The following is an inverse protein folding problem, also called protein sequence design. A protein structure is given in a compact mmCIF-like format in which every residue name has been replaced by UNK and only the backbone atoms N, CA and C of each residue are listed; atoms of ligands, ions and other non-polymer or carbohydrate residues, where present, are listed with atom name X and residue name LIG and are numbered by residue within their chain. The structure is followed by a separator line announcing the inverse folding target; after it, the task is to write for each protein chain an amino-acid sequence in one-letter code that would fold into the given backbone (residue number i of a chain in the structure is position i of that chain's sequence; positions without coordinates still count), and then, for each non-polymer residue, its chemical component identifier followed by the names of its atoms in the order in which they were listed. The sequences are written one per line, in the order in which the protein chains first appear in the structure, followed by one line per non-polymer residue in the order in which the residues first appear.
data_IF_171016897766
#
_entry.id   IF_171016897766
#
_cell.length_a   1.000
_cell.length_b   1.000
_cell.length_c   1.000
_cell.angle_alpha   90.00
_cell.angle_beta   90.00
_cell.angle_gamma   90.00
#
_symmetry.space_group_name_H-M   'P 1'
#
loop_
_entity.id
_entity.type
_entity.pdbx_description
1 polymer ?
#
# COMPACT_ATOMS: atom_id res chain seq x y z
N UNK A 1 -23.35 -6.02 37.71
CA UNK A 1 -21.86 -5.75 37.34
C UNK A 1 -22.02 -6.39 36.21
N UNK A 2 -21.67 -5.77 35.06
CA UNK A 2 -21.84 -6.02 33.49
C UNK A 2 -20.55 -6.40 33.36
N UNK A 3 -19.87 -7.79 33.37
CA UNK A 3 -18.38 -7.96 33.13
C UNK A 3 -18.09 -7.29 31.44
N UNK A 4 -17.68 -6.40 31.22
CA UNK A 4 -17.01 -5.61 30.21
C UNK A 4 -15.94 -6.95 29.56
N UNK A 5 -16.57 -7.57 28.85
CA UNK A 5 -15.25 -8.83 27.95
C UNK A 5 -14.47 -7.94 26.88
N UNK A 6 -13.48 -7.20 28.20
CA UNK A 6 -12.43 -6.96 27.58
C UNK A 6 -12.14 -7.83 26.17
N UNK A 7 -12.45 -7.60 25.05
CA UNK A 7 -11.74 -8.28 23.70
C UNK A 7 -10.06 -8.66 24.10
N UNK A 8 -9.58 -9.78 24.72
CA UNK A 8 -8.20 -9.64 24.35
C UNK A 8 -7.61 -9.50 23.11
N UNK A 9 -6.15 -9.28 23.21
CA UNK A 9 -5.80 -8.99 21.68
C UNK A 9 -5.60 -10.44 20.88
N UNK A 10 -5.79 -10.53 19.94
CA UNK A 10 -5.75 -12.16 19.61
C UNK A 10 -6.06 -11.68 17.54
N UNK A 11 -5.22 -12.70 16.98
CA UNK A 11 -5.07 -13.02 15.94
C UNK A 11 -6.17 -14.08 15.49
N UNK A 12 -7.09 -14.08 14.39
CA UNK A 12 -8.38 -15.01 13.95
C UNK A 12 -8.12 -15.22 12.44
N UNK A 13 -7.94 -15.99 12.50
CA UNK A 13 -8.01 -16.77 10.42
C UNK A 13 -9.82 -16.05 10.10
N UNK A 14 -9.58 -15.89 8.64
CA UNK A 14 -11.15 -15.92 8.31
C UNK A 14 -11.05 -16.35 7.11
N UNK A 15 -12.24 -16.97 6.87
CA UNK A 15 -12.20 -17.35 5.49
C UNK A 15 -12.76 -16.64 3.94
N UNK A 16 -13.18 -15.43 4.69
CA UNK A 16 -13.63 -14.39 4.19
C UNK A 16 -13.36 -13.39 4.87
N UNK A 17 -12.16 -11.83 4.41
CA UNK A 17 -11.85 -10.66 4.69
C UNK A 17 -12.33 -9.81 4.29
N UNK A 18 -12.34 -10.07 2.65
CA UNK A 18 -12.54 -9.35 1.41
C UNK A 18 -13.12 -10.04 0.23
N UNK A 19 -14.31 -9.53 0.18
CA UNK A 19 -14.81 -10.06 -1.31
C UNK A 19 -14.60 -11.62 -1.74
N UNK A 20 -14.83 -12.53 -0.25
CA UNK A 20 -14.49 -13.65 0.02
C UNK A 20 -12.93 -14.44 0.14
N UNK A 21 -12.29 -13.52 -0.57
CA UNK A 21 -10.23 -13.81 -0.26
C UNK A 21 -10.46 -14.15 1.74
N UNK A 22 -9.48 -15.27 1.79
CA UNK A 22 -9.40 -15.66 3.01
C UNK A 22 -8.08 -14.54 3.51
N UNK A 23 -7.70 -14.31 5.15
CA UNK A 23 -6.64 -13.33 5.39
C UNK A 23 -6.63 -13.59 7.25
N UNK A 24 -6.34 -12.80 7.90
CA UNK A 24 -6.06 -12.79 9.61
C UNK A 24 -6.38 -11.46 9.18
N UNK A 25 -7.68 -11.48 10.75
CA UNK A 25 -7.85 -10.30 11.30
C UNK A 25 -6.97 -10.07 12.78
N UNK A 26 -6.41 -8.96 12.63
CA UNK A 26 -5.75 -8.76 14.02
C UNK A 26 -6.49 -8.09 14.71
N UNK A 27 -7.15 -8.17 15.90
CA UNK A 27 -7.69 -7.42 17.20
C UNK A 27 -6.69 -6.41 18.26
N UNK A 28 -7.19 -5.59 18.40
CA UNK A 28 -6.75 -4.69 19.87
C UNK A 28 -7.81 -4.20 20.80
N UNK A 29 -7.60 -3.47 21.52
CA UNK A 29 -8.91 -2.72 22.42
C UNK A 29 -9.03 -1.72 21.25
N UNK A 30 -8.21 -0.91 21.25
CA UNK A 30 -8.55 0.11 20.24
C UNK A 30 -9.12 0.00 18.68
N UNK A 31 -8.99 -0.89 18.36
CA UNK A 31 -9.07 -1.25 16.76
C UNK A 31 -8.66 -2.69 15.98
N UNK A 32 -8.86 -2.89 15.10
CA UNK A 32 -8.34 -3.72 14.10
C UNK A 32 -7.38 -3.77 13.14
N UNK A 33 -6.70 -4.43 12.19
CA UNK A 33 -6.23 -4.24 10.95
C UNK A 33 -6.23 -5.86 10.55
N UNK A 34 -6.53 -5.92 9.23
CA UNK A 34 -6.93 -7.20 8.82
C UNK A 34 -5.60 -7.12 7.31
N UNK A 35 -5.75 -8.73 7.24
CA UNK A 35 -4.68 -8.84 5.85
C UNK A 35 -4.76 -10.24 5.61
N UNK A 36 -4.74 -9.76 4.02
CA UNK A 36 -5.16 -10.70 2.76
C UNK A 36 -3.87 -12.12 2.86
N UNK A 37 -4.90 -13.80 3.07
CA UNK A 37 -3.21 -14.28 2.16
C UNK A 37 -3.10 -14.22 0.87
N UNK A 38 -3.70 -13.78 0.05
CA UNK A 38 -3.57 -13.69 -1.47
C UNK A 38 -3.01 -12.42 -1.81
N UNK A 39 -1.40 -12.46 -1.82
CA UNK A 39 -0.93 -10.66 -2.25
C UNK A 39 -0.48 -10.10 -0.92
N UNK A 40 -0.50 -11.02 -0.10
CA UNK A 40 0.07 -10.16 1.40
C UNK A 40 -0.89 -8.68 2.24
N UNK A 41 -1.63 -8.14 1.20
CA UNK A 41 -2.11 -6.96 1.56
C UNK A 41 -2.78 -6.80 2.54
N UNK A 42 -2.16 -5.17 3.49
CA UNK A 42 -2.68 -4.84 4.49
C UNK A 42 -4.47 -3.63 3.54
N UNK A 43 -5.48 -4.73 4.13
CA UNK A 43 -7.12 -3.99 3.18
C UNK A 43 -7.90 -3.28 4.76
N UNK A 44 -7.41 -3.32 5.61
CA UNK A 44 -8.31 -2.49 6.66
C UNK A 44 -6.93 -2.39 7.86
N UNK A 45 -7.45 -0.87 8.33
CA UNK A 45 -6.98 0.14 9.38
C UNK A 45 -7.89 0.40 10.04
N UNK A 46 -8.66 -0.14 10.78
CA UNK A 46 -9.86 0.39 11.19
C UNK A 46 -9.78 0.67 13.42
N UNK A 47 -9.69 2.22 13.48
CA UNK A 47 -9.98 2.84 14.56
C UNK A 47 -11.16 2.44 15.28
N UNK A 48 -11.77 2.11 16.03
CA UNK A 48 -12.67 1.86 16.82
C UNK A 48 -13.90 3.28 17.09
N UNK A 49 -12.95 4.02 17.69
CA UNK A 49 -13.25 5.39 17.89
C UNK A 49 -13.79 6.52 16.70
N UNK A 50 -13.45 5.73 15.52
CA UNK A 50 -14.01 6.46 14.03
C UNK A 50 -14.85 5.75 13.38
N UNK A 51 -15.80 5.30 14.19
CA UNK A 51 -17.21 4.84 13.86
C UNK A 51 -16.88 3.45 12.51
N UNK A 52 -15.50 2.97 12.64
CA UNK A 52 -15.49 1.62 11.94
C UNK A 52 -15.23 2.13 10.23
N UNK A 53 -14.31 3.28 10.12
CA UNK A 53 -13.94 3.99 9.17
C UNK A 53 -12.80 3.34 8.48
N UNK A 54 -12.90 3.19 7.30
CA UNK A 54 -11.24 2.14 7.00
C UNK A 54 -10.55 2.94 6.05
N UNK A 55 -9.81 3.11 6.43
CA UNK A 55 -9.28 4.69 5.09
C UNK A 55 -8.05 3.63 3.86
N UNK A 56 -8.25 2.33 4.26
CA UNK A 56 -7.36 1.75 2.91
C UNK A 56 -8.57 1.91 1.42
N UNK A 57 -7.65 1.54 0.67
CA UNK A 57 -8.88 2.01 -0.70
C UNK A 57 -8.95 0.41 -1.02
N UNK A 58 -10.47 0.45 -1.09
CA UNK A 58 -11.07 -1.21 -2.16
C UNK A 58 -11.32 -0.83 -3.69
N UNK A 59 -11.22 -1.43 -4.85
CA UNK A 59 -11.26 -1.25 -5.67
C UNK A 59 -12.49 -1.36 -6.14
N UNK A 60 -13.33 -0.28 -7.16
CA UNK A 60 -14.37 -0.49 -7.62
C UNK A 60 -14.72 -2.26 -8.13
N UNK A 61 -14.06 -2.84 -8.57
CA UNK A 61 -14.53 -4.42 -9.19
C UNK A 61 -14.30 -5.39 -8.06
N UNK A 62 -14.96 -6.31 -7.72
CA UNK A 62 -15.14 -7.19 -6.69
C UNK A 62 -13.32 -7.64 -7.25
N UNK A 63 -12.66 -7.99 -5.86
CA UNK A 63 -11.41 -8.39 -6.13
C UNK A 63 -11.18 -9.88 -6.09
N UNK A 64 -10.06 -10.84 -6.12
CA UNK A 64 -10.08 -12.11 -6.27
C UNK A 64 -8.79 -12.54 -5.84
N UNK A 65 -8.23 -13.76 -5.14
CA UNK A 65 -6.66 -13.96 -5.21
C UNK A 65 -6.13 -14.09 -6.55
N UNK A 66 -5.08 -12.99 -6.42
CA UNK A 66 -4.31 -12.95 -7.53
C UNK A 66 -3.86 -14.49 -8.22
N UNK A 67 -3.44 -15.53 -7.79
CA UNK A 67 -3.20 -16.64 -7.97
C UNK A 67 -4.58 -17.32 -8.85
N UNK A 68 -5.65 -17.23 -8.81
CA UNK A 68 -7.01 -17.49 -9.06
C UNK A 68 -6.79 -17.00 -10.44
N UNK A 69 -6.10 -15.61 -10.98
CA UNK A 69 -6.14 -14.98 -11.96
C UNK A 69 -6.16 -16.44 -13.01
N UNK A 70 -6.67 -16.14 -14.36
CA UNK A 70 -6.50 -16.54 -15.43
C UNK A 70 -6.97 -15.63 -16.73
N UNK A 71 -5.68 -15.32 -17.95
CA UNK A 71 -5.97 -14.40 -18.61
C UNK A 71 -7.07 -14.06 -19.40
N UNK A 72 -7.39 -15.41 -20.09
CA UNK A 72 -8.22 -15.50 -21.39
C UNK A 72 -10.21 -15.36 -20.31
N UNK A 73 -10.24 -16.08 -18.69
CA UNK A 73 -11.23 -15.71 -18.43
C UNK A 73 -11.15 -14.40 -17.56
N UNK A 74 -10.08 -13.68 -17.21
CA UNK A 74 -10.69 -12.43 -16.48
C UNK A 74 -10.16 -11.11 -17.46
N UNK A 75 -9.64 -11.28 -18.16
CA UNK A 75 -9.19 -10.24 -19.13
C UNK A 75 -10.03 -8.45 -19.28
N UNK A 76 -11.65 -9.03 -19.76
CA UNK A 76 -12.56 -8.10 -18.89
C UNK A 76 -12.56 -7.44 -18.52
N UNK A 77 -12.18 -7.88 -16.82
CA UNK A 77 -12.73 -7.71 -15.67
C UNK A 77 -11.52 -6.71 -15.28
N UNK A 78 -10.33 -7.19 -15.13
CA UNK A 78 -8.57 -7.16 -14.57
C UNK A 78 -7.72 -6.48 -15.37
N UNK A 79 -7.91 -6.75 -16.62
CA UNK A 79 -6.80 -6.43 -17.81
C UNK A 79 -6.27 -7.23 -18.33
N UNK A 80 -5.18 -7.38 -19.22
CA UNK A 80 -4.42 -7.84 -19.62
C UNK A 80 -3.33 -8.30 -18.65
N UNK A 81 -2.40 -8.93 -19.13
CA UNK A 81 -1.02 -9.25 -18.38
C UNK A 81 -0.17 -8.13 -19.17
N UNK A 82 1.09 -7.71 -18.08
CA UNK A 82 1.22 -8.03 -16.83
C UNK A 82 0.42 -7.50 -15.91
N UNK A 83 -0.49 -6.63 -15.84
CA UNK A 83 -1.24 -5.94 -14.75
C UNK A 83 -2.48 -6.56 -14.16
N UNK A 84 -3.00 -7.52 -15.09
CA UNK A 84 -4.22 -7.92 -14.46
C UNK A 84 -4.52 -8.91 -13.24
N UNK A 85 -3.57 -9.56 -13.17
CA UNK A 85 -2.64 -10.81 -12.63
C UNK A 85 -2.81 -10.03 -10.85
N UNK A 86 -2.10 -8.64 -10.78
CA UNK A 86 -2.02 -7.67 -9.53
C UNK A 86 -3.57 -7.13 -9.74
N UNK A 87 -3.83 -6.06 -10.97
CA UNK A 87 -5.52 -5.77 -10.46
C UNK A 87 -6.56 -6.31 -9.97
N UNK A 88 -6.68 -7.66 -10.31
CA UNK A 88 -7.60 -9.03 -9.42
C UNK A 88 -7.29 -8.95 -8.53
N UNK A 89 -6.37 -8.63 -7.24
CA UNK A 89 -6.17 -8.50 -5.99
C UNK A 89 -5.56 -7.41 -5.27
N UNK A 90 -5.40 -6.39 -5.84
CA UNK A 90 -4.72 -5.12 -5.33
C UNK A 90 -6.07 -4.80 -4.40
N UNK A 91 -5.07 -4.23 -3.25
CA UNK A 91 -6.45 -3.50 -2.33
C UNK A 91 -5.33 -2.54 -1.05
N UNK A 92 -5.73 -1.42 -0.41
CA UNK A 92 -5.40 -0.99 0.43
C UNK A 92 -3.94 -0.72 0.44
N UNK A 93 -2.79 -1.32 1.48
CA UNK A 93 -1.75 -1.58 1.24
C UNK A 93 -0.86 -2.90 1.15
N UNK A 94 -0.77 -2.12 -0.80
CA UNK A 94 0.12 -3.25 -1.48
C UNK A 94 1.70 -3.81 -1.16
N UNK A 95 2.07 -4.79 -1.20
CA UNK A 95 3.78 -4.42 -1.66
C UNK A 95 4.40 -5.29 -2.68
N UNK A 96 5.03 -3.90 -2.97
CA UNK A 96 6.00 -4.12 -4.97
C UNK A 96 7.01 -4.73 -4.41
N UNK A 97 7.85 -5.86 -4.58
CA UNK A 97 8.93 -6.24 -4.41
C UNK A 97 9.01 -7.85 -5.42
N UNK A 98 10.16 -7.73 -6.16
CA UNK A 98 11.34 -7.51 -6.21
C UNK A 98 11.43 -6.24 -6.72
N UNK A 99 10.66 -6.03 -7.72
CA UNK A 99 10.51 -4.21 -8.81
C UNK A 99 9.78 -3.95 -8.42
N UNK A 100 9.62 -2.52 -8.85
CA UNK A 100 8.25 -1.65 -8.81
C UNK A 100 8.44 -0.99 -10.83
N UNK A 101 7.24 -1.74 -10.98
CA UNK A 101 6.61 -1.14 -12.33
C UNK A 101 6.34 -2.60 -13.21
N UNK A 102 6.10 -1.68 -14.35
CA UNK A 102 6.09 -2.85 -15.28
C UNK A 102 7.08 -3.55 -15.45
N UNK A 103 7.15 -4.92 -16.21
CA UNK A 103 8.20 -5.62 -16.39
C UNK A 103 8.57 -5.50 -17.69
N UNK A 104 9.86 -5.95 -18.40
CA UNK A 104 9.71 -6.14 -19.92
C UNK A 104 8.82 -7.20 -20.76
N UNK A 105 8.88 -7.04 -22.25
CA UNK A 105 8.19 -8.12 -22.91
C UNK A 105 8.68 -9.34 -22.61
N UNK A 106 9.81 -9.63 -22.61
CA UNK A 106 10.87 -11.22 -22.53
C UNK A 106 10.58 -11.38 -20.82
N UNK A 107 10.58 -10.63 -20.20
CA UNK A 107 9.75 -10.78 -18.53
C UNK A 107 8.52 -11.24 -18.22
N UNK A 108 7.12 -10.42 -18.86
CA UNK A 108 6.32 -10.77 -19.11
C UNK A 108 6.02 -12.00 -20.31
N UNK A 109 6.77 -12.77 -21.01
CA UNK A 109 7.20 -13.80 -21.76
C UNK A 109 7.22 -14.86 -20.67
N UNK A 110 7.81 -14.46 -19.48
CA UNK A 110 8.69 -15.47 -18.32
C UNK A 110 7.60 -15.47 -17.27
N UNK A 111 6.55 -14.81 -17.38
CA UNK A 111 5.19 -14.74 -16.88
C UNK A 111 5.46 -13.81 -15.35
N UNK A 112 6.07 -12.94 -15.22
CA UNK A 112 6.50 -11.57 -14.75
C UNK A 112 5.22 -10.98 -14.48
N UNK A 113 4.92 -10.40 -13.94
CA UNK A 113 4.01 -9.30 -12.90
C UNK A 113 3.90 -7.92 -12.77
N UNK A 114 3.37 -6.98 -13.04
CA UNK A 114 3.87 -5.72 -12.45
C UNK A 114 3.98 -5.53 -10.83
N UNK A 115 4.99 -4.93 -10.67
CA UNK A 115 5.25 -4.67 -9.44
C UNK A 115 5.95 -6.27 -8.59
N UNK A 116 6.48 -6.62 -9.43
CA UNK A 116 7.35 -8.01 -8.82
C UNK A 116 6.20 -9.26 -8.41
N UNK A 117 6.69 -10.18 -7.69
CA UNK A 117 6.08 -11.33 -7.39
C UNK A 117 5.25 -11.61 -6.22
N UNK A 118 5.75 -10.78 -5.35
CA UNK A 118 5.01 -10.27 -3.74
C UNK A 118 3.62 -10.21 -3.60
N UNK A 119 3.02 -9.41 -4.63
CA UNK A 119 1.77 -8.59 -4.48
C UNK A 119 0.92 -9.94 -4.99
N UNK A 120 1.01 -11.20 -6.07
CA UNK A 120 0.25 -11.87 -6.14
C UNK A 120 0.50 -13.44 -6.09
N UNK A 121 1.20 -13.86 -5.04
CA UNK A 121 1.61 -14.77 -4.72
C UNK A 121 0.84 -15.07 -3.09
N UNK A 122 0.30 -16.38 -3.12
CA UNK A 122 -0.71 -16.39 -1.22
C UNK A 122 1.26 -16.37 -0.29
N UNK A 123 0.67 -15.84 0.15
CA UNK A 123 1.50 -15.47 1.48
C UNK A 123 0.90 -16.53 2.95
N UNK A 124 1.48 -17.32 3.60
CA UNK A 124 1.30 -18.50 4.54
C UNK A 124 1.70 -17.85 6.18
N UNK A 125 0.96 -17.68 6.68
CA UNK A 125 1.12 -18.02 8.40
C UNK A 125 2.41 -18.67 8.53
N UNK A 126 3.39 -18.28 9.66
CA UNK A 126 4.53 -19.04 10.33
C UNK A 126 4.30 -19.66 11.67
N UNK A 127 4.32 -20.38 11.93
CA UNK A 127 4.05 -20.90 13.50
C UNK A 127 4.74 -20.05 14.44
N UNK A 128 4.05 -19.44 15.58
CA UNK A 128 5.06 -18.33 16.63
C UNK A 128 4.33 -18.85 17.79
N UNK A 129 5.41 -18.90 18.92
CA UNK A 129 5.00 -19.08 20.33
C UNK A 129 3.81 -17.97 20.73
N UNK A 130 2.40 -18.56 21.44
CA UNK A 130 1.56 -17.78 21.88
C UNK A 130 2.03 -16.04 22.52
N UNK A 131 2.00 -15.30 22.10
CA UNK A 131 1.98 -13.90 22.31
C UNK A 131 1.15 -13.28 22.89
N UNK A 132 1.42 -12.52 24.34
CA UNK A 132 0.11 -11.61 24.81
C UNK A 132 -0.06 -10.37 24.09
N UNK A 133 0.68 -10.16 22.69
CA UNK A 133 0.14 -8.78 21.79
C UNK A 133 -0.31 -9.94 20.32
N UNK A 134 -1.18 -8.89 19.97
CA UNK A 134 -2.20 -9.64 18.39
C UNK A 134 -0.60 -9.49 17.74
N UNK A 135 0.01 -10.61 17.37
CA UNK A 135 0.95 -10.86 16.89
C UNK A 135 1.32 -11.48 15.47
N UNK A 136 0.97 -11.35 14.57
CA UNK A 136 0.94 -12.03 13.55
C UNK A 136 2.52 -12.16 12.12
N UNK A 137 3.27 -13.45 12.11
CA UNK A 137 3.91 -13.67 10.95
C UNK A 137 3.71 -14.30 9.84
N UNK A 138 3.60 -13.70 8.92
CA UNK A 138 3.46 -14.30 7.29
C UNK A 138 4.64 -13.98 6.70
N UNK A 139 4.34 -14.55 5.37
CA UNK A 139 5.40 -14.72 4.51
C UNK A 139 5.43 -15.34 2.96
N UNK A 140 5.96 -15.16 1.83
CA UNK A 140 6.04 -16.10 0.69
C UNK A 140 7.47 -15.94 0.41
N UNK A 141 7.58 -17.73 -0.12
CA UNK A 141 8.52 -17.61 -1.32
C UNK A 141 8.02 -17.16 -2.63
N UNK A 142 9.24 -16.90 -3.26
CA UNK A 142 8.99 -15.93 -4.27
C UNK A 142 10.31 -16.80 -5.18
N UNK A 143 9.83 -18.04 -5.80
CA UNK A 143 10.53 -18.44 -7.16
C UNK A 143 11.05 -17.79 -7.96
N UNK A 144 10.46 -16.79 -8.74
CA UNK A 144 10.78 -16.18 -9.64
C UNK A 144 11.57 -14.64 -9.74
N UNK A 145 11.81 -14.63 -7.62
CA UNK A 145 12.71 -13.59 -7.37
C UNK A 145 13.84 -13.86 -7.00
N UNK A 146 13.82 -15.21 -6.67
CA UNK A 146 14.68 -16.37 -5.66
C UNK A 146 15.11 -15.66 -4.58
N UNK A 147 13.69 -15.09 -3.90
CA UNK A 147 13.71 -14.58 -2.73
C UNK A 147 12.75 -15.29 -1.31
N UNK A 148 13.00 -15.34 0.01
CA UNK A 148 11.81 -15.19 0.97
C UNK A 148 11.48 -13.53 1.57
N UNK A 149 10.13 -13.47 1.45
CA UNK A 149 9.93 -12.49 2.37
C UNK A 149 9.10 -12.45 3.30
N UNK A 150 9.01 -12.20 4.10
CA UNK A 150 8.57 -12.30 5.79
C UNK A 150 8.01 -11.11 6.45
N UNK A 151 6.71 -11.11 6.55
CA UNK A 151 6.38 -9.65 7.64
C UNK A 151 5.99 -9.69 9.13
N UNK A 152 5.95 -9.50 10.17
CA UNK A 152 5.43 -9.49 11.08
C UNK A 152 4.97 -8.22 11.81
N UNK A 153 3.69 -8.80 12.00
CA UNK A 153 2.57 -7.66 12.10
C UNK A 153 2.37 -7.60 13.71
N UNK A 154 2.54 -6.63 15.16
CA UNK A 154 1.99 -6.75 16.04
C UNK A 154 0.79 -5.19 16.11
N UNK A 155 0.21 -5.46 17.17
CA UNK A 155 -0.88 -4.50 17.57
C UNK A 155 -0.42 -4.42 18.79
N UNK A 156 0.46 -2.89 19.18
CA UNK A 156 0.02 -1.96 20.59
C UNK A 156 -1.29 -2.45 21.20
N UNK A 157 -1.38 -3.06 22.49
CA UNK A 157 -2.53 -3.57 23.12
C UNK A 157 -3.30 -2.08 23.72
N UNK A 158 -3.25 -1.04 23.54
CA UNK A 158 -3.70 0.21 24.24
C UNK A 158 -3.66 1.36 23.27
N UNK A 159 -2.93 1.56 22.44
CA UNK A 159 -3.00 2.76 21.63
C UNK A 159 -2.91 1.97 20.36
N UNK A 160 -3.56 2.83 19.46
CA UNK A 160 -3.54 2.83 17.99
C UNK A 160 -2.23 2.60 16.94
N UNK A 161 -1.48 2.09 17.79
CA UNK A 161 -0.11 1.33 16.65
C UNK A 161 -0.12 0.80 16.21
N UNK A 162 0.64 0.12 14.92
CA UNK A 162 0.93 -0.98 14.22
C UNK A 162 2.71 -1.16 14.65
N UNK A 163 3.10 -2.02 14.52
CA UNK A 163 4.36 -2.61 14.59
C UNK A 163 4.80 -3.40 13.22
N UNK A 164 4.91 -2.88 12.41
CA UNK A 164 5.32 -3.98 11.04
C UNK A 164 6.75 -4.13 10.94
N UNK A 165 7.46 -5.40 10.75
CA UNK A 165 8.76 -5.60 10.67
C UNK A 165 8.96 -6.48 8.87
N UNK A 166 9.64 -6.04 8.27
CA UNK A 166 9.84 -6.90 7.60
C UNK A 166 11.28 -7.69 6.92
N UNK A 167 11.37 -8.78 6.46
CA UNK A 167 12.70 -9.97 6.02
C UNK A 167 12.63 -9.94 4.98
N UNK A 168 13.76 -10.18 4.43
CA UNK A 168 13.85 -10.13 2.92
C UNK A 168 15.10 -10.98 2.53
N UNK A 169 14.99 -12.28 2.20
CA UNK A 169 16.08 -13.46 2.21
C UNK A 169 16.69 -13.61 1.21
N UNK A 170 17.83 -13.50 0.37
CA UNK A 170 18.17 -13.76 -0.83
C UNK A 170 18.44 -15.57 -0.72
N UNK A 171 17.60 -16.26 -1.89
CA UNK A 171 17.72 -17.85 -1.70
C UNK A 171 18.49 -17.88 -2.68
N UNK A 172 19.53 -17.02 -3.37
CA UNK A 172 20.18 -17.57 -4.72
C UNK A 172 21.49 -17.20 -4.36
N UNK A 173 22.74 -17.71 -4.79
CA UNK A 173 23.48 -18.07 -4.87
C UNK A 173 25.05 -17.00 -5.32
N UNK A 174 23.59 -15.83 -5.35
CA UNK A 174 24.30 -13.94 -6.15
C UNK A 174 23.28 -13.09 -5.47
N UNK A 175 24.59 -11.96 -6.08
CA UNK A 175 23.52 -10.78 -5.37
C UNK A 175 22.74 -10.23 -6.32
N UNK A 176 22.04 -9.60 -6.31
CA UNK A 176 21.02 -8.74 -6.94
C UNK A 176 20.60 -7.69 -6.47
N UNK A 177 20.30 -6.09 -7.37
CA UNK A 177 19.60 -5.46 -6.91
C UNK A 177 18.27 -5.93 -6.72
N UNK A 178 17.35 -5.14 -5.33
CA UNK A 178 15.92 -5.32 -5.41
C UNK A 178 15.37 -3.61 -5.63
N UNK A 179 13.91 -3.70 -5.84
CA UNK A 179 13.69 -2.65 -5.26
C UNK A 179 12.41 -3.24 -4.29
N UNK A 180 12.08 -2.37 -3.06
CA UNK A 180 11.09 -2.43 -2.16
C UNK A 180 10.34 -1.46 -1.94
N UNK A 181 9.05 -1.67 -1.84
CA UNK A 181 7.98 -0.40 -2.36
C UNK A 181 6.95 -0.93 -1.31
N UNK A 182 6.25 0.19 -0.44
CA UNK A 182 4.94 -0.50 0.07
C UNK A 182 4.14 0.86 -0.89
N UNK A 183 3.54 0.19 -1.41
CA UNK A 183 2.39 0.87 -2.41
C UNK A 183 1.24 0.75 -1.42
N UNK A 184 1.03 1.44 -0.82
CA UNK A 184 -0.39 2.50 0.27
C UNK A 184 -1.01 3.33 -0.64
N UNK A 185 -2.86 2.37 -0.53
CA UNK A 185 -3.74 3.40 -1.06
C UNK A 185 -4.63 3.51 -0.47
N UNK A 186 -5.28 4.91 -0.45
CA UNK A 186 -6.30 5.47 0.47
C UNK A 186 -7.13 5.44 -0.47
N UNK A 187 -8.51 5.49 0.22
CA UNK A 187 -9.64 5.82 -0.57
C UNK A 187 -10.99 6.24 0.09
N UNK A 188 -12.09 6.29 -0.13
CA UNK A 188 -13.39 6.91 0.29
C UNK A 188 -13.91 5.92 1.09
N UNK A 189 -14.50 6.67 1.95
CA UNK A 189 -14.72 8.00 2.31
C UNK A 189 -13.75 8.82 2.92
N UNK A 190 -12.43 8.02 3.79
CA UNK A 190 -11.35 8.70 4.39
C UNK A 190 -10.80 10.04 3.46
N UNK A 191 -10.52 9.29 1.81
CA UNK A 191 -9.54 10.20 0.59
C UNK A 191 -10.88 11.00 0.72
N UNK A 192 -10.44 12.21 0.70
CA UNK A 192 -12.23 13.04 0.03
C UNK A 192 -11.40 14.61 -0.49
N UNK A 193 -11.54 14.53 -1.55
CA UNK A 193 -10.82 16.08 -2.65
C UNK A 193 -11.31 17.09 -1.58
N UNK A 194 -10.20 17.97 -1.53
CA UNK A 194 -10.24 19.11 -0.92
C UNK A 194 -10.25 19.38 0.63
N UNK A 195 -10.44 18.24 1.34
CA UNK A 195 -10.43 17.94 2.82
C UNK A 195 -9.10 17.28 3.39
N UNK A 196 -8.83 15.75 2.50
CA UNK A 196 -7.85 15.52 3.31
C UNK A 196 -6.61 15.99 2.50
N UNK A 197 -6.02 16.01 3.58
CA UNK A 197 -4.01 16.64 3.66
C UNK A 197 -3.33 15.31 3.98
N UNK A 198 -2.39 15.24 3.01
CA UNK A 198 -0.87 14.87 2.92
C UNK A 198 0.39 15.50 3.67
N UNK A 199 0.72 14.93 4.02
CA UNK A 199 2.36 15.96 4.63
C UNK A 199 3.53 14.70 4.42
N UNK A 200 4.65 15.30 4.11
CA UNK A 200 5.90 14.40 4.48
C UNK A 200 6.52 15.38 4.69
N UNK A 201 7.62 14.46 5.04
CA UNK A 201 9.21 15.71 5.21
C UNK A 201 10.09 16.09 4.17
N UNK A 202 9.72 16.51 2.76
CA UNK A 202 10.30 15.93 0.83
C UNK A 202 10.33 17.52 0.87
N UNK A 203 11.68 17.39 0.70
CA UNK A 203 12.73 18.59 -0.10
C UNK A 203 12.26 18.75 -1.24
N UNK A 204 13.09 18.36 -2.22
CA UNK A 204 13.41 17.88 -3.35
C UNK A 204 12.31 17.43 -4.30
N UNK A 205 11.76 17.65 -5.58
CA UNK A 205 11.13 16.84 -6.12
C UNK A 205 10.72 16.89 -7.55
N UNK A 206 10.10 15.57 -8.14
CA UNK A 206 10.15 15.78 -10.13
C UNK A 206 9.11 14.75 -10.32
N UNK A 207 8.54 16.02 -11.12
CA UNK A 207 7.27 14.85 -12.10
C UNK A 207 7.81 14.47 -12.49
N UNK A 208 6.40 13.29 -12.65
CA UNK A 208 7.33 12.34 -14.13
C UNK A 208 7.27 12.68 -15.41
N UNK A 209 8.24 12.25 -16.25
CA UNK A 209 8.13 12.74 -17.78
C UNK A 209 7.27 12.50 -18.20
N UNK A 210 6.50 10.85 -18.13
CA UNK A 210 5.49 10.13 -18.73
C UNK A 210 3.96 10.84 -17.89
N UNK A 211 3.05 11.17 -18.93
CA UNK A 211 2.10 11.79 -19.02
C UNK A 211 0.95 10.55 -18.90
N UNK A 212 -0.15 10.39 -17.69
CA UNK A 212 -0.77 9.46 -16.62
C UNK A 212 -2.25 10.09 -17.67
N UNK A 213 -2.28 11.26 -17.52
CA UNK A 213 -3.94 11.83 -18.08
C UNK A 213 -3.88 12.81 -18.82
N UNK A 214 -4.69 12.98 -19.78
CA UNK A 214 -5.08 14.25 -20.88
C UNK A 214 -5.02 15.42 -20.15
N UNK A 215 -5.67 15.39 -19.16
CA UNK A 215 -6.00 16.60 -18.29
C UNK A 215 -5.03 16.70 -16.77
N UNK A 216 -3.49 16.31 -17.14
CA UNK A 216 -2.41 16.55 -16.09
C UNK A 216 -2.39 18.20 -16.18
N UNK A 217 -2.49 18.46 -14.96
CA UNK A 217 -2.29 19.94 -14.84
C UNK A 217 -0.78 20.36 -14.05
N UNK A 218 -0.20 19.41 -14.21
CA UNK A 218 1.29 20.04 -13.67
C UNK A 218 2.24 20.19 -14.63
N UNK A 219 3.53 20.39 -14.88
CA UNK A 219 4.20 20.50 -15.85
C UNK A 219 5.31 19.01 -15.85
N UNK A 220 5.02 18.40 -16.94
CA UNK A 220 5.33 16.90 -16.80
C UNK A 220 7.23 17.24 -16.63
N UNK A 221 8.60 16.71 -16.36
CA UNK A 221 9.44 16.35 -16.12
C UNK A 221 10.26 17.66 -15.74
N UNK A 222 9.50 18.15 -14.73
CA UNK A 222 9.64 19.66 -13.84
C UNK A 222 10.48 19.27 -12.34
N UNK A 223 11.56 19.94 -12.08
CA UNK A 223 11.89 19.36 -10.72
C UNK A 223 10.89 20.88 -9.77
N UNK A 224 11.14 20.88 -8.45
CA UNK A 224 10.34 21.71 -7.83
C UNK A 224 10.90 21.12 -6.03
N UNK A 225 10.64 22.69 -5.14
CA UNK A 225 10.07 22.65 -3.95
C UNK A 225 8.81 21.62 -3.22
N UNK A 226 9.01 20.73 -2.33
CA UNK A 226 8.05 19.88 -1.80
C UNK A 226 7.09 21.08 -1.30
N UNK A 227 5.71 21.53 -1.01
CA UNK A 227 4.72 20.59 -1.99
C UNK A 227 4.61 21.45 -2.92
N UNK A 228 5.14 22.15 -4.14
CA UNK A 228 4.63 23.52 -4.93
C UNK A 228 5.02 22.93 -6.37
N UNK A 229 4.36 21.62 -6.96
CA UNK A 229 4.02 21.28 -7.97
C UNK A 229 4.22 22.10 -9.09
N UNK A 230 5.06 22.64 -10.27
CA UNK A 230 4.53 23.58 -10.74
C UNK A 230 3.51 23.41 -12.24
N UNK A 231 2.52 24.16 -12.58
CA UNK A 231 1.44 23.82 -13.54
C UNK A 231 1.90 24.27 -15.03
N UNK A 232 1.25 23.55 -15.91
CA UNK A 232 1.60 23.74 -17.40
C UNK A 232 1.66 25.43 -17.68
N UNK A 233 0.48 26.06 -17.07
CA UNK A 233 0.02 27.89 -17.41
C UNK A 233 0.52 28.63 -16.53
N UNK A 234 1.67 28.53 -15.95
CA UNK A 234 1.91 29.37 -14.92
C UNK A 234 1.22 28.94 -13.54
N UNK A 235 2.04 29.20 -11.86
CA UNK A 235 1.79 28.83 -11.30
C UNK A 235 1.70 27.47 -10.64
N UNK A 236 1.44 27.05 -9.39
CA UNK A 236 1.65 25.86 -9.00
C UNK A 236 0.43 24.93 -8.13
N UNK A 237 0.73 23.52 -7.93
CA UNK A 237 -0.61 23.05 -7.46
C UNK A 237 0.16 22.06 -6.15
N UNK A 238 -0.83 22.63 -5.05
CA UNK A 238 -0.19 22.45 -4.01
C UNK A 238 -0.77 20.91 -3.40
N UNK A 239 0.87 20.14 -3.24
CA UNK A 239 0.23 18.10 -3.67
C UNK A 239 -0.03 18.28 -2.09
N UNK A 240 -0.45 18.79 -0.98
CA UNK A 240 -1.14 18.19 0.13
C UNK A 240 -2.35 17.97 0.27
N UNK A 241 -3.02 18.51 -0.91
CA UNK A 241 -4.58 17.72 -0.76
C UNK A 241 -4.52 17.91 -2.46
N UNK A 242 -5.52 17.19 -2.92
CA UNK A 242 -6.04 17.02 -4.13
C UNK A 242 -7.06 17.38 -4.50
N UNK A 243 -7.33 17.59 -5.92
CA UNK A 243 -8.74 18.51 -6.25
C UNK A 243 -9.95 17.49 -6.93
N UNK A 244 -11.03 17.81 -6.53
CA UNK A 244 -11.75 17.33 -7.82
C UNK A 244 -11.74 17.39 -9.04
N UNK A 245 -11.67 16.37 -9.95
CA UNK A 245 -11.30 16.08 -11.38
C UNK A 245 -11.39 15.24 -11.98
N UNK A 246 -11.02 14.86 -13.32
CA UNK A 246 -10.85 13.55 -13.56
C UNK A 246 -9.39 13.65 -14.24
N UNK A 247 -8.17 13.37 -13.56
CA UNK A 247 -6.83 13.03 -13.58
C UNK A 247 -6.13 12.24 -13.00
N UNK A 248 -4.60 11.84 -13.57
CA UNK A 248 -3.68 10.91 -13.16
C UNK A 248 -2.47 11.76 -13.15
N UNK A 249 -1.64 11.59 -12.19
CA UNK A 249 -0.16 12.26 -12.24
C UNK A 249 0.28 11.04 -11.61
N UNK A 250 1.60 11.19 -11.73
CA UNK A 250 2.96 10.48 -10.99
C UNK A 250 4.14 11.76 -10.38
N UNK A 251 4.46 12.12 -9.18
CA UNK A 251 5.59 12.44 -8.73
C UNK A 251 6.51 11.92 -7.78
N UNK A 252 7.94 12.23 -7.74
CA UNK A 252 8.75 11.50 -7.00
C UNK A 252 9.46 12.43 -6.04
N UNK A 253 9.50 12.41 -4.35
CA UNK A 253 9.50 13.17 -3.77
C UNK A 253 11.07 12.63 -2.55
N UNK A 254 12.00 13.61 -2.88
CA UNK A 254 13.29 13.07 -1.53
C UNK A 254 13.05 13.56 -0.07
N UNK A 255 12.87 12.44 0.68
CA UNK A 255 12.79 12.84 2.20
C UNK A 255 14.13 13.50 2.71
N UNK A 256 14.18 14.53 3.65
CA UNK A 256 15.04 15.48 4.35
C UNK A 256 16.11 14.64 4.71
N UNK A 257 17.42 14.39 4.07
CA UNK A 257 18.81 13.66 4.26
C UNK A 257 18.90 13.51 5.30
N UNK A 258 18.83 14.93 6.31
CA UNK A 258 18.77 15.15 7.82
C UNK A 258 18.29 14.42 8.84
N UNK A 259 16.80 13.83 8.32
CA UNK A 259 16.53 12.78 9.20
C UNK A 259 16.96 11.58 9.52
N UNK A 260 16.72 11.26 10.64
CA UNK A 260 16.90 9.41 10.80
C UNK A 260 15.80 8.91 10.85
N UNK A 261 14.77 9.71 10.88
CA UNK A 261 13.32 8.65 11.05
C UNK A 261 12.23 9.87 10.24
N UNK A 262 11.22 8.92 9.39
CA UNK A 262 10.87 10.06 8.03
C UNK A 262 9.21 10.00 8.11
N UNK A 263 8.34 10.37 7.89
CA UNK A 263 7.00 10.00 7.92
C UNK A 263 6.19 10.47 6.41
N UNK A 264 4.86 9.82 6.86
CA UNK A 264 3.80 10.19 5.60
C UNK A 264 2.39 10.00 6.87
N UNK A 265 2.23 11.39 6.29
CA UNK A 265 1.02 11.55 7.12
C UNK A 265 -0.20 11.92 6.12
N UNK A 266 -1.05 11.60 6.71
CA UNK A 266 -2.85 11.70 5.66
C UNK A 266 -3.89 11.66 6.96
N UNK A 267 -4.49 12.81 6.81
CA UNK A 267 -5.19 13.21 8.42
C UNK A 267 -6.70 13.98 7.09
N UNK A 268 -8.01 13.27 7.50
CA UNK A 268 -8.93 13.91 6.93
C UNK A 268 -9.66 14.56 8.47
N UNK A 269 -9.12 15.73 8.54
CA UNK A 269 -9.67 16.45 9.99
C UNK A 269 -11.51 16.43 10.04
N UNK A 270 -11.99 16.23 9.26
CA UNK A 270 -13.55 16.44 9.34
C UNK A 270 -13.95 15.26 9.84
N UNK A 271 -13.27 13.85 9.58
CA UNK A 271 -13.19 12.55 9.82
C UNK A 271 -12.45 12.56 11.63
N UNK A 272 -11.45 13.56 12.16
CA UNK A 272 -10.75 13.44 12.81
C UNK A 272 -9.71 12.52 12.92
N UNK A 273 -9.51 11.59 12.05
CA UNK A 273 -8.54 10.82 11.58
C UNK A 273 -7.36 11.23 11.10
N UNK A 274 -6.39 10.71 11.53
CA UNK A 274 -4.57 10.87 11.11
C UNK A 274 -4.50 9.16 10.96
N UNK A 275 -3.70 8.98 10.10
CA UNK A 275 -2.43 7.96 9.37
C UNK A 275 -1.27 8.37 9.28
N UNK A 276 -0.88 7.73 10.00
CA UNK A 276 0.49 7.88 10.21
C UNK A 276 1.57 6.78 9.71
N UNK A 277 2.45 6.92 8.86
CA UNK A 277 3.56 6.19 8.33
C UNK A 277 4.64 6.58 9.10
N UNK A 278 5.52 5.99 9.62
CA UNK A 278 6.82 6.16 10.38
C UNK A 278 8.24 5.36 10.29
N UNK A 279 9.00 5.61 9.73
CA UNK A 279 10.07 4.41 9.07
C UNK A 279 11.19 5.08 9.27
N UNK A 280 12.15 4.64 9.58
CA UNK A 280 13.70 4.27 9.40
C UNK A 280 13.71 4.92 7.70
N UNK A 281 14.14 6.86 7.59
CA UNK A 281 14.52 7.24 6.51
C UNK A 281 15.33 6.55 5.30
N UNK A 282 16.73 6.31 6.34
CA UNK A 282 17.33 5.07 4.92
C UNK A 282 16.92 4.26 4.21
N UNK A 283 15.97 3.84 4.80
CA UNK A 283 15.59 2.40 4.44
C UNK A 283 14.35 2.46 2.96
N UNK A 284 13.48 3.45 3.41
CA UNK A 284 12.57 4.31 2.18
C UNK A 284 12.84 5.56 1.82
N UNK A 285 14.14 6.18 0.91
CA UNK A 285 14.16 7.23 0.99
C UNK A 285 13.87 8.96 0.31
N UNK A 286 13.00 7.54 -0.53
CA UNK A 286 11.84 8.45 -1.72
C UNK A 286 10.18 7.50 -1.29
N UNK A 287 9.37 9.15 -1.36
CA UNK A 287 8.19 8.92 -1.84
C UNK A 287 7.77 9.12 -3.10
N UNK A 288 6.97 8.00 -3.48
CA UNK A 288 6.69 8.13 -5.17
C UNK A 288 4.74 8.88 -4.64
N UNK A 289 4.00 9.78 -4.94
CA UNK A 289 2.96 9.95 -4.85
C UNK A 289 2.36 9.60 -6.24
N UNK A 290 1.21 8.95 -5.82
CA UNK A 290 0.91 8.43 -7.26
C UNK A 290 -0.95 9.13 -6.70
N UNK A 291 -1.31 10.20 -7.79
CA UNK A 291 -2.70 10.63 -7.86
C UNK A 291 -3.38 9.80 -8.97
N UNK A 292 -4.49 9.23 -8.81
CA UNK A 292 -5.55 8.97 -9.40
C UNK A 292 -7.24 9.11 -8.96
N UNK A 293 -7.91 10.12 -9.96
CA UNK A 293 -8.78 10.95 -9.78
C UNK A 293 -9.90 10.33 -11.16
N UNK A 294 -10.69 9.62 -11.06
CA UNK A 294 -11.46 8.99 -12.26
C UNK A 294 -11.05 9.32 -13.66
N UNK A 295 -9.70 8.77 -13.64
CA UNK A 295 -8.80 9.30 -15.15
C UNK A 295 -9.27 7.89 -16.11
N UNK A 296 -9.55 6.93 -16.18
CA UNK A 296 -10.33 5.75 -16.72
C UNK A 296 -12.09 5.83 -16.90
#
# INVERSE_FOLDING_TARGET
MHKKTTRLSSVTHRSNVLDGRPGFKLHSTWGHVSVLEGGGHICELVLNAAGGINPMWKPKWKTIDPSAYRHRTHLRIYGPLPEGRLLAGITGHSISFDYFGPPSPEEIAAGHSTHGEAPVVKWRRKPQPQSAQATLVYGADLPQAQMRLQRLISLDRKYPLVYCEETAVNLASFDRPISWNHHVTFGTPFLEPNVTFFDMPATRSKVCPATFSNNMQIQPDSEFLWPKAPKKHGGFLNLRTSETGRYGHYTAHLLDPELKTAFIAVCNPRLRLLVLYVFNRSDYPWVGNWEESYNR
#
